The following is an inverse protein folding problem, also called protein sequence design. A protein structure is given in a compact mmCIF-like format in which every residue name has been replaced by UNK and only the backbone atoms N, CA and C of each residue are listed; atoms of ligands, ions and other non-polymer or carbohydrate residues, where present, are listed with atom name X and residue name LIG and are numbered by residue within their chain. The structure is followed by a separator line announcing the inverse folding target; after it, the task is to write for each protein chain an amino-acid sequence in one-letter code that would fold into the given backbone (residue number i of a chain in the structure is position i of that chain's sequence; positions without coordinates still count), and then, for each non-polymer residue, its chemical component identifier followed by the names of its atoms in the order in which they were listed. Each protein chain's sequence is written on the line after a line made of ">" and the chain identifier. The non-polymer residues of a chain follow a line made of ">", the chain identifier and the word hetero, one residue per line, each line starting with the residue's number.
data_IF_601197134274
#
_entry.id   IF_601197134274
#
_cell.length_a   1.000
_cell.length_b   1.000
_cell.length_c   1.000
_cell.angle_alpha   90.00
_cell.angle_beta   90.00
_cell.angle_gamma   90.00
#
_symmetry.space_group_name_H-M   'P 1'
#
loop_
_entity.id
_entity.type
_entity.pdbx_description
1 polymer ?
#
# COMPACT_ATOMS: atom_id res chain seq x y z
N UNK A 1 19.67 -20.15 10.91
CA UNK A 1 17.89 -19.80 11.05
C UNK A 1 17.68 -18.63 10.27
N UNK A 2 17.48 -18.66 8.83
CA UNK A 2 17.41 -17.19 8.03
C UNK A 2 15.88 -17.02 8.18
N UNK A 3 15.13 -16.76 9.52
CA UNK A 3 14.09 -15.82 9.55
C UNK A 3 13.75 -14.71 8.83
N UNK A 4 13.25 -14.86 7.53
CA UNK A 4 12.82 -13.74 6.83
C UNK A 4 12.28 -12.63 7.54
N UNK A 5 13.06 -11.39 7.63
CA UNK A 5 13.24 -10.14 8.45
C UNK A 5 12.22 -9.34 8.44
N UNK A 6 11.59 -9.62 9.32
CA UNK A 6 10.02 -8.56 9.02
C UNK A 6 10.51 -6.94 9.61
N UNK A 7 10.18 -5.89 8.98
CA UNK A 7 9.82 -4.45 9.22
C UNK A 7 8.61 -4.19 10.04
N UNK A 8 9.03 -3.23 10.61
CA UNK A 8 7.55 -2.38 11.03
C UNK A 8 7.15 -1.59 10.22
N UNK A 9 6.32 -1.01 10.02
CA UNK A 9 5.45 0.02 8.70
C UNK A 9 4.54 1.24 9.60
N UNK A 10 5.25 2.79 9.97
CA UNK A 10 4.10 3.60 10.77
C UNK A 10 3.36 3.71 9.77
N UNK A 11 1.62 3.98 9.48
CA UNK A 11 0.97 5.01 9.40
C UNK A 11 0.80 6.02 9.60
N UNK A 12 0.36 6.67 9.34
CA UNK A 12 -0.14 8.27 10.08
C UNK A 12 -1.76 8.47 9.41
N UNK A 13 -2.48 8.24 10.11
CA UNK A 13 -4.13 8.10 9.39
C UNK A 13 -5.06 8.99 9.89
N UNK A 14 -6.08 9.64 9.15
CA UNK A 14 -6.75 10.35 9.82
C UNK A 14 -7.99 8.88 10.32
N UNK A 15 -9.17 9.30 11.24
CA UNK A 15 -10.33 8.00 10.86
C UNK A 15 -10.84 7.74 10.01
N UNK A 16 -10.95 8.42 8.81
CA UNK A 16 -11.46 7.66 7.34
C UNK A 16 -10.33 7.08 6.74
N UNK A 17 -8.81 7.54 7.18
CA UNK A 17 -7.94 6.61 6.38
C UNK A 17 -7.74 5.30 7.10
N UNK A 18 -8.28 5.36 8.80
CA UNK A 18 -7.84 4.09 8.87
C UNK A 18 -9.27 3.04 8.63
N UNK A 19 -10.43 3.89 8.52
CA UNK A 19 -11.68 3.26 8.25
C UNK A 19 -11.51 2.59 6.63
N UNK A 20 -10.83 3.50 5.81
CA UNK A 20 -10.28 2.68 4.54
C UNK A 20 -9.19 1.66 4.54
N UNK A 21 -8.47 1.69 5.63
CA UNK A 21 -7.46 0.74 5.94
C UNK A 21 -8.13 -0.94 6.32
N UNK A 22 -9.13 -0.74 7.23
CA UNK A 22 -9.79 -1.77 7.77
C UNK A 22 -10.58 -2.35 6.55
N UNK A 23 -11.44 -1.32 5.74
CA UNK A 23 -12.52 -1.61 4.61
C UNK A 23 -11.36 -3.22 3.39
N UNK A 24 -10.48 -2.08 3.35
CA UNK A 24 -10.05 -3.17 1.93
C UNK A 24 -8.87 -4.27 3.00
N UNK A 25 -8.95 -4.17 4.02
CA UNK A 25 -8.06 -5.39 4.71
C UNK A 25 -9.18 -6.59 4.45
N UNK A 26 -10.63 -6.52 5.31
CA UNK A 26 -11.44 -7.07 5.39
C UNK A 26 -11.73 -7.99 3.82
N UNK A 27 -11.87 -6.79 2.65
CA UNK A 27 -11.79 -7.38 1.49
C UNK A 27 -10.49 -8.12 0.60
N UNK A 28 -9.44 -8.44 1.49
CA UNK A 28 -8.86 -9.07 1.25
C UNK A 28 -8.41 -10.10 1.71
N UNK A 29 -8.90 -10.32 3.20
CA UNK A 29 -9.20 -11.39 4.01
C UNK A 29 -10.54 -12.54 3.40
N UNK A 30 -11.21 -11.49 2.85
CA UNK A 30 -12.34 -12.36 2.35
C UNK A 30 -12.19 -12.91 1.17
N UNK A 31 -11.46 -12.38 0.12
CA UNK A 31 -11.11 -12.79 -1.38
C UNK A 31 -10.10 -14.31 -0.94
N UNK A 32 -8.81 -14.08 -0.12
CA UNK A 32 -8.01 -14.69 0.39
C UNK A 32 -8.89 -16.14 1.39
N UNK A 33 -9.68 -16.31 1.92
CA UNK A 33 -10.37 -16.88 2.89
C UNK A 33 -9.83 -17.54 4.07
N UNK A 34 -8.84 -16.46 4.44
CA UNK A 34 -7.73 -16.36 5.11
C UNK A 34 -7.73 -15.35 6.32
N UNK A 35 -7.12 -14.88 7.32
CA UNK A 35 -6.69 -14.55 8.10
C UNK A 35 -5.23 -13.45 7.57
N UNK A 36 -5.94 -12.53 6.87
CA UNK A 36 -3.85 -12.04 6.44
C UNK A 36 -3.25 -11.05 7.49
N UNK A 37 -2.12 -11.27 7.60
CA UNK A 37 -1.56 -10.09 8.37
C UNK A 37 -1.94 -8.87 8.02
N UNK A 38 -1.81 -7.70 8.63
CA UNK A 38 -2.24 -5.97 8.14
C UNK A 38 -1.18 -5.71 7.37
N UNK A 39 0.08 -5.79 7.40
CA UNK A 39 0.90 -5.45 6.83
C UNK A 39 1.32 -6.28 5.25
N UNK A 40 0.37 -7.41 4.87
CA UNK A 40 -0.14 -8.23 3.54
C UNK A 40 -1.18 -6.61 2.87
N UNK A 41 -1.79 -6.05 3.69
CA UNK A 41 -2.68 -4.79 3.23
C UNK A 41 -2.12 -4.10 2.33
N UNK A 42 -0.53 -3.42 3.37
CA UNK A 42 -0.24 -2.55 3.11
C UNK A 42 0.97 -2.91 1.88
N UNK A 43 1.48 -4.16 1.75
CA UNK A 43 1.89 -4.85 0.38
C UNK A 43 0.80 -4.50 -0.56
N UNK A 44 -0.13 -4.97 -0.41
CA UNK A 44 -1.06 -4.76 -1.89
C UNK A 44 -0.95 -3.43 -2.19
N UNK A 45 -1.15 -2.99 -1.39
CA UNK A 45 -0.83 -1.16 -1.14
C UNK A 45 -0.03 -0.64 -2.19
N UNK A 46 0.95 -1.06 -2.04
CA UNK A 46 2.37 -0.67 -2.79
C UNK A 46 2.41 -1.32 -3.73
N UNK A 47 1.94 -2.38 -4.15
CA UNK A 47 2.50 -3.67 -5.06
C UNK A 47 1.21 -2.92 -6.37
N UNK A 48 0.17 -2.88 -5.82
CA UNK A 48 -0.56 -2.43 -6.78
C UNK A 48 -0.33 -0.16 -7.29
N UNK A 49 0.30 0.23 -6.31
CA UNK A 49 0.51 1.64 -6.66
C UNK A 49 2.04 1.35 -7.91
N UNK A 50 2.85 0.29 -7.58
CA UNK A 50 3.75 0.27 -8.47
C UNK A 50 3.54 0.24 -10.00
N UNK A 51 2.46 -0.38 -10.06
CA UNK A 51 1.79 -1.05 -11.53
C UNK A 51 1.22 0.25 -11.86
N UNK A 52 0.94 1.09 -11.61
CA UNK A 52 -0.24 2.24 -12.32
C UNK A 52 1.25 3.49 -13.11
N UNK A 53 0.78 4.08 -13.50
CA UNK A 53 1.52 4.59 -14.79
C UNK A 53 2.09 6.08 -13.84
N UNK A 54 3.01 6.69 -13.78
CA UNK A 54 4.26 7.43 -13.23
C UNK A 54 3.49 9.13 -13.19
N UNK A 55 2.87 9.50 -13.93
CA UNK A 55 2.22 10.54 -14.03
C UNK A 55 0.58 10.37 -13.50
N UNK A 56 -0.48 9.43 -13.49
CA UNK A 56 -1.50 9.28 -12.96
C UNK A 56 -1.03 9.16 -11.29
N UNK A 57 0.04 8.32 -10.82
CA UNK A 57 0.57 8.52 -9.54
C UNK A 57 0.69 9.69 -9.32
N UNK A 58 1.45 10.84 -10.04
CA UNK A 58 2.32 11.95 -9.95
C UNK A 58 0.37 13.17 -9.69
N UNK A 59 -0.12 12.84 -10.56
CA UNK A 59 -1.69 13.23 -10.39
C UNK A 59 -2.09 13.51 -9.32
N UNK A 60 -2.53 11.95 -8.65
CA UNK A 60 -3.04 11.73 -7.74
C UNK A 60 -2.85 12.18 -6.25
N UNK A 61 -1.17 12.38 -6.50
CA UNK A 61 -0.45 12.58 -5.53
C UNK A 61 -0.69 14.39 -4.90
N UNK A 62 -1.00 14.92 -6.21
CA UNK A 62 -0.94 16.29 -6.24
C UNK A 62 -2.71 16.81 -5.74
N UNK A 63 -3.35 16.01 -5.95
CA UNK A 63 -5.17 15.85 -6.02
C UNK A 63 -5.20 15.57 -4.72
N UNK A 64 -5.55 16.77 -3.81
CA UNK A 64 -5.91 17.10 -2.49
C UNK A 64 -7.00 16.15 -1.74
N UNK A 65 -7.53 15.30 -2.85
CA UNK A 65 -8.46 14.01 -2.19
C UNK A 65 -7.68 13.12 -1.17
N UNK A 66 -5.98 13.20 -1.43
CA UNK A 66 -6.07 11.93 -0.30
C UNK A 66 -5.64 12.32 0.82
N UNK A 67 -5.93 14.03 1.24
CA UNK A 67 -5.72 15.10 2.43
C UNK A 67 -6.68 14.23 3.34
N UNK A 68 -7.98 13.51 2.92
CA UNK A 68 -9.17 13.10 4.09
C UNK A 68 -8.30 12.25 4.94
N UNK A 69 -7.30 11.42 4.11
CA UNK A 69 -6.81 10.17 4.79
C UNK A 69 -5.59 10.27 5.69
N UNK A 70 -5.09 11.20 5.44
CA UNK A 70 -3.87 11.90 6.44
C UNK A 70 -4.36 12.28 7.79
N UNK A 71 -3.77 11.93 8.41
CA UNK A 71 -4.32 12.21 10.15
C UNK A 71 -2.99 12.27 11.08
N UNK A 72 -3.25 12.10 12.20
CA UNK A 72 -2.50 12.42 13.42
C UNK A 72 -2.70 11.07 14.50
N UNK A 73 -3.36 10.00 13.81
CA UNK A 73 -3.44 8.98 14.33
C UNK A 73 -1.97 7.89 13.96
N UNK A 74 -1.39 7.10 14.64
CA UNK A 74 -0.44 6.51 14.44
C UNK A 74 -0.56 5.16 14.83
N UNK A 75 -0.62 4.11 13.39
CA UNK A 75 -0.55 2.79 13.53
C UNK A 75 0.77 2.09 13.40
N UNK A 76 0.63 1.11 13.38
CA UNK A 76 2.14 0.13 12.70
C UNK A 76 1.85 -1.47 12.41
N UNK A 77 2.21 -1.51 11.23
CA UNK A 77 1.94 -2.59 10.98
C UNK A 77 3.43 -3.30 10.07
N UNK A 78 3.52 -5.24 10.35
CA UNK A 78 4.38 -5.52 10.75
C UNK A 78 4.30 -6.25 8.99
N UNK A 79 5.19 -5.96 8.33
CA UNK A 79 5.76 -6.37 6.53
C UNK A 79 6.77 -7.09 6.04
N UNK A 80 6.69 -7.31 4.62
CA UNK A 80 7.94 -7.85 4.32
C UNK A 80 9.52 -6.29 3.63
N UNK A 81 10.30 -6.64 3.75
CA UNK A 81 11.02 -5.33 4.02
C UNK A 81 11.06 -4.86 2.31
N UNK A 82 10.46 -5.22 1.32
CA UNK A 82 10.04 -5.34 0.20
C UNK A 82 9.12 -4.00 -0.08
N UNK A 83 8.34 -3.73 0.86
CA UNK A 83 7.04 -2.61 0.90
C UNK A 83 8.17 -1.44 1.35
N UNK A 84 8.97 -1.10 1.81
CA UNK A 84 9.55 -0.13 1.85
C UNK A 84 10.69 0.19 0.87
N UNK A 85 10.76 -0.84 -0.09
CA UNK A 85 11.82 -1.09 -1.33
C UNK A 85 11.11 -0.44 -2.25
N UNK A 86 10.12 -0.74 -2.82
CA UNK A 86 8.88 -0.39 -3.43
C UNK A 86 8.47 1.23 -3.20
N UNK A 87 8.29 1.73 -2.15
CA UNK A 87 7.94 3.02 -1.38
C UNK A 87 8.73 4.22 -2.05
N UNK A 88 10.54 3.39 -2.02
CA UNK A 88 11.48 4.19 -1.89
C UNK A 88 11.38 4.32 -3.37
N UNK A 89 11.54 3.35 -4.41
CA UNK A 89 11.45 3.43 -5.42
C UNK A 89 10.61 4.39 -6.56
N UNK A 90 9.24 4.10 -5.95
CA UNK A 90 8.44 4.97 -6.41
C UNK A 90 8.77 6.64 -6.08
N UNK A 91 9.02 6.93 -4.58
CA UNK A 91 8.99 8.23 -4.34
C UNK A 91 10.41 8.48 -5.22
N UNK A 92 11.50 7.74 -5.53
CA UNK A 92 12.60 8.53 -6.28
C UNK A 92 12.11 7.77 -7.48
N UNK A 93 11.21 7.84 -8.26
CA UNK A 93 10.48 7.88 -9.81
C UNK A 93 9.99 9.23 -9.41
N UNK A 94 8.63 9.43 -8.94
CA UNK A 94 8.23 10.85 -8.58
C UNK A 94 9.20 11.97 -8.44
N UNK A 95 10.05 11.70 -7.93
CA UNK A 95 11.10 13.42 -7.91
C UNK A 95 11.62 13.14 -9.31
N UNK A 96 11.79 12.20 -10.34
CA UNK A 96 12.78 12.46 -11.30
C UNK A 96 11.67 13.08 -12.21
N UNK A 97 10.48 13.32 -11.89
CA UNK A 97 9.43 13.66 -13.16
C UNK A 97 9.73 15.10 -13.18
N UNK A 98 10.36 15.94 -11.86
CA UNK A 98 10.11 17.56 -11.85
C UNK A 98 8.62 17.89 -11.59
N UNK A 99 7.39 17.23 -11.77
CA UNK A 99 6.54 17.82 -11.23
C UNK A 99 6.07 18.43 -9.89
N UNK A 100 7.20 17.57 -9.24
CA UNK A 100 6.79 17.54 -7.43
C UNK A 100 7.99 17.17 -7.18
N UNK A 101 8.27 17.80 -5.75
CA UNK A 101 9.60 17.23 -4.73
C UNK A 101 9.52 16.24 -4.50
N UNK A 102 10.13 15.01 -4.00
CA UNK A 102 10.08 13.68 -3.61
C UNK A 102 9.61 13.60 -2.61
N UNK A 103 8.05 12.77 -2.54
CA UNK A 103 6.52 12.95 -1.17
C UNK A 103 7.30 11.93 -0.37
N UNK A 104 6.81 12.59 1.04
CA UNK A 104 7.13 11.74 1.84
C UNK A 104 6.43 10.13 1.40
N UNK A 105 6.98 9.50 2.57
CA UNK A 105 7.10 7.99 2.05
C UNK A 105 5.28 7.38 3.16
N UNK A 106 4.88 8.26 4.14
CA UNK A 106 3.54 8.20 4.51
C UNK A 106 2.58 8.37 3.50
N UNK A 107 3.31 9.53 2.95
CA UNK A 107 1.93 10.16 1.23
C UNK A 107 1.97 8.29 0.45
N UNK A 108 2.91 8.17 0.24
CA UNK A 108 3.05 6.89 -0.92
C UNK A 108 2.61 5.83 0.07
N UNK A 109 2.30 5.55 0.91
CA UNK A 109 1.06 4.37 1.37
C UNK A 109 -0.24 4.89 1.61
N UNK A 110 -0.47 6.25 1.63
CA UNK A 110 -1.96 6.34 1.58
C UNK A 110 -2.15 6.31 0.27
N UNK A 111 -1.18 6.76 -1.30
CA UNK A 111 -1.92 6.90 -2.47
C UNK A 111 -2.24 5.42 -2.35
N UNK A 112 -1.23 4.48 -2.04
CA UNK A 112 -1.50 3.16 -2.03
C UNK A 112 -2.83 2.56 -1.74
N UNK A 113 -2.94 3.28 -0.45
CA UNK A 113 -3.92 3.01 -0.03
C UNK A 113 -5.56 3.32 -0.95
N UNK A 114 -5.63 4.58 -1.19
CA UNK A 114 -6.34 5.30 -2.40
C UNK A 114 -6.86 4.46 -3.59
N UNK A 115 -5.48 3.52 -4.21
CA UNK A 115 -5.90 3.05 -5.45
C UNK A 115 -5.84 1.39 -5.29
N UNK A 116 -5.46 0.78 -3.64
CA UNK A 116 -6.14 -0.28 -2.93
C UNK A 116 -8.08 0.05 -3.02
N UNK A 117 -8.25 1.20 -2.43
CA UNK A 117 -9.72 1.05 -2.30
C UNK A 117 -10.39 1.02 -3.56
N UNK A 118 -9.95 1.79 -4.62
CA UNK A 118 -10.65 2.04 -5.83
C UNK A 118 -10.48 0.25 -6.79
N UNK A 119 -9.67 -0.18 -6.40
CA UNK A 119 -9.40 -0.78 -7.12
C UNK A 119 -10.41 -2.45 -7.31
N UNK A 120 -10.46 -2.58 -8.62
CA UNK A 120 -11.54 -3.77 -9.11
C UNK A 120 -11.71 -5.11 -7.88
N UNK A 121 -12.53 -5.82 -8.11
CA UNK A 121 -12.54 -6.89 -7.42
C UNK A 121 -11.91 -7.87 -8.48
N UNK A 122 -11.07 -8.02 -9.62
CA UNK A 122 -10.43 -8.69 -10.62
C UNK A 122 -9.13 -8.62 -9.85
N UNK A 123 -8.58 -7.16 -9.70
CA UNK A 123 -7.28 -6.82 -9.54
C UNK A 123 -6.88 -7.88 -8.13
N UNK A 124 -8.17 -7.02 -7.43
CA UNK A 124 -7.65 -7.68 -6.10
C UNK A 124 -7.26 -9.36 -6.23
N UNK A 125 -7.97 -10.59 -6.14
CA UNK A 125 -8.43 -11.34 -6.67
C UNK A 125 -6.69 -12.18 -7.40
N UNK A 126 -6.45 -11.48 -8.07
CA UNK A 126 -5.52 -11.41 -9.09
C UNK A 126 -4.47 -11.59 -7.96
N UNK A 127 -4.06 -10.31 -7.44
CA UNK A 127 -3.06 -10.12 -6.15
C UNK A 127 -3.00 -11.36 -4.92
N UNK A 128 -4.14 -11.58 -4.74
CA UNK A 128 -4.68 -13.07 -3.28
C UNK A 128 -3.95 -14.31 -4.17
N UNK A 129 -4.39 -14.51 -5.38
CA UNK A 129 -4.31 -15.30 -6.15
C UNK A 129 -2.60 -15.75 -6.51
N UNK A 130 -1.67 -15.06 -6.93
CA UNK A 130 -0.36 -14.66 -6.55
C UNK A 130 0.25 -14.76 -4.79
N UNK A 131 -0.13 -14.20 -4.08
CA UNK A 131 0.43 -13.77 -2.90
C UNK A 131 0.07 -15.97 -2.31
N UNK A 132 -0.98 -16.51 -2.73
CA UNK A 132 -1.06 -17.99 -2.65
C UNK A 132 0.04 -18.48 -2.82
N UNK A 133 0.03 -18.63 -4.35
CA UNK A 133 1.74 -19.39 -4.89
C UNK A 133 2.83 -18.64 -4.19
N UNK A 134 3.12 -17.79 -3.94
CA UNK A 134 3.94 -17.39 -3.33
C UNK A 134 4.34 -18.05 -2.61
N UNK A 135 3.31 -18.13 -1.13
CA UNK A 135 3.19 -18.97 0.15
C UNK A 135 3.55 -20.41 -0.19
N UNK A 136 2.99 -20.99 -1.21
CA UNK A 136 2.94 -22.62 -1.43
C UNK A 136 4.51 -22.93 -1.63
N UNK A 137 5.44 -21.93 -2.29
CA UNK A 137 6.39 -22.31 -2.95
C UNK A 137 7.51 -22.06 -1.50
N UNK A 138 7.50 -21.18 -0.97
CA UNK A 138 8.14 -20.90 0.71
C UNK A 138 8.24 -22.03 1.80
#
# INVERSE_FOLDING_TARGET
>A
MNGKRSRTYRLTLSESGLELYLSVHLRLCALAQDLLPYGATLQAAIELLEQRDCDEVAAEMLDNRLDIYFGKCEHFVGGSPAIGRSARAIRERLSQTGLMHAPQIGRIYIAGLGVLGASESRELTSWVARLARERARS
#
